data_IF_090401659708
#
_entry.id   IF_090401659708
#
_cell.length_a   1.000
_cell.length_b   1.000
_cell.length_c   1.000
_cell.angle_alpha   90.00
_cell.angle_beta   90.00
_cell.angle_gamma   90.00
#
_symmetry.space_group_name_H-M   'P 1'
#
loop_
_entity.id
_entity.type
_entity.pdbx_description
1 polymer ?
#
# COMPACT_ATOMS: atom_id res chain seq x y z
N UNK A 1 2.09 76.79 -35.50
CA UNK A 1 1.43 76.34 -33.90
C UNK A 1 -0.04 75.76 -33.59
N UNK A 2 -0.56 74.67 -34.47
CA UNK A 2 -1.12 73.70 -34.58
C UNK A 2 -1.78 73.48 -33.15
N UNK A 3 -3.30 73.60 -32.90
CA UNK A 3 -3.89 73.22 -32.07
C UNK A 3 -5.45 73.00 -32.88
N UNK A 4 -5.41 71.11 -33.29
CA UNK A 4 -6.99 70.52 -33.86
C UNK A 4 -7.77 70.03 -33.29
N UNK A 5 -8.60 69.97 -33.83
CA UNK A 5 -10.24 70.27 -33.03
C UNK A 5 -10.23 68.25 -32.50
N UNK A 6 -11.00 68.41 -31.71
CA UNK A 6 -11.62 66.64 -30.85
C UNK A 6 -12.86 66.80 -31.08
N UNK A 7 -12.92 65.42 -32.52
CA UNK A 7 -14.33 65.31 -32.82
C UNK A 7 -14.61 63.90 -31.91
N UNK A 8 -15.63 63.77 -31.52
CA UNK A 8 -16.87 62.97 -30.61
C UNK A 8 -16.92 61.58 -31.43
N UNK A 9 -16.26 60.37 -31.30
CA UNK A 9 -17.21 59.19 -31.35
C UNK A 9 -17.14 58.32 -30.43
N UNK A 10 -18.88 57.96 -30.76
CA UNK A 10 -19.04 57.00 -29.43
C UNK A 10 -18.95 56.06 -29.90
N UNK A 11 -18.53 54.82 -28.80
CA UNK A 11 -18.41 53.09 -28.76
C UNK A 11 -19.14 52.52 -27.82
N UNK A 12 -19.88 51.60 -28.87
CA UNK A 12 -20.78 50.48 -28.43
C UNK A 12 -19.79 50.04 -27.26
N UNK A 13 -20.74 49.91 -26.20
CA UNK A 13 -20.32 48.43 -25.33
C UNK A 13 -20.55 47.43 -25.74
N UNK A 14 -19.11 46.29 -25.51
CA UNK A 14 -19.32 44.98 -25.70
C UNK A 14 -18.87 44.43 -24.28
N UNK A 15 -20.31 43.88 -23.66
CA UNK A 15 -19.85 43.22 -22.47
C UNK A 15 -19.59 42.00 -22.64
N UNK A 16 -18.04 41.45 -22.52
CA UNK A 16 -17.75 39.98 -22.98
C UNK A 16 -17.97 39.50 -21.30
N UNK A 17 -18.87 38.36 -21.11
CA UNK A 17 -19.19 37.90 -20.04
C UNK A 17 -17.99 36.77 -20.57
N UNK A 18 -17.09 36.45 -19.63
CA UNK A 18 -16.19 35.28 -19.19
C UNK A 18 -16.89 34.30 -18.75
N UNK A 19 -17.40 33.10 -19.57
CA UNK A 19 -17.68 32.35 -18.90
C UNK A 19 -16.68 31.55 -18.73
N UNK A 20 -16.68 31.26 -16.91
CA UNK A 20 -15.73 30.57 -16.82
C UNK A 20 -16.13 28.64 -16.44
N UNK A 21 -15.50 28.15 -17.73
CA UNK A 21 -16.25 26.69 -17.70
C UNK A 21 -15.19 26.36 -16.72
N UNK A 22 -15.45 26.14 -15.71
CA UNK A 22 -14.94 25.15 -14.50
C UNK A 22 -15.66 23.60 -14.58
N UNK A 23 -14.46 23.37 -15.08
CA UNK A 23 -14.58 21.90 -15.83
C UNK A 23 -14.15 21.11 -13.76
N UNK A 24 -15.61 20.94 -13.02
CA UNK A 24 -15.05 20.06 -11.95
C UNK A 24 -15.24 18.93 -12.43
N UNK A 25 -13.66 18.50 -12.68
CA UNK A 25 -13.60 17.09 -12.74
C UNK A 25 -13.89 16.45 -10.98
N UNK A 26 -15.48 16.35 -11.15
CA UNK A 26 -16.12 15.43 -9.77
C UNK A 26 -15.52 14.12 -9.85
N UNK A 27 -14.56 13.71 -9.69
CA UNK A 27 -14.25 12.44 -9.45
C UNK A 27 -15.57 12.18 -8.67
N UNK A 28 -16.65 11.45 -8.59
CA UNK A 28 -17.50 11.09 -8.16
C UNK A 28 -16.99 9.88 -7.13
N UNK A 29 -16.34 10.41 -5.47
CA UNK A 29 -15.94 9.74 -4.98
C UNK A 29 -16.73 8.59 -4.52
N UNK A 30 -16.75 7.25 -4.11
CA UNK A 30 -17.95 6.79 -2.92
C UNK A 30 -19.03 7.52 -2.23
N UNK A 31 -20.04 7.43 -1.57
CA UNK A 31 -20.76 8.41 -0.48
C UNK A 31 -19.90 8.39 0.55
N UNK A 32 -18.75 6.73 0.95
CA UNK A 32 -18.28 7.11 2.43
C UNK A 32 -16.90 7.59 2.43
N UNK A 33 -16.51 7.63 1.09
CA UNK A 33 -14.66 7.71 0.57
C UNK A 33 -13.97 8.79 1.81
N UNK A 34 -14.73 9.78 2.01
CA UNK A 34 -14.06 10.84 3.03
C UNK A 34 -13.84 10.28 4.55
N UNK A 35 -14.99 9.89 4.70
CA UNK A 35 -15.31 9.29 6.36
C UNK A 35 -14.08 7.78 6.21
N UNK A 36 -14.11 6.58 5.24
CA UNK A 36 -13.21 5.70 5.21
C UNK A 36 -11.58 6.06 5.50
N UNK A 37 -11.75 7.40 4.45
CA UNK A 37 -10.29 7.97 4.43
C UNK A 37 -9.92 8.17 5.74
N UNK A 38 -11.18 8.94 6.43
CA UNK A 38 -10.37 9.59 8.04
C UNK A 38 -10.32 8.61 9.21
N UNK A 39 -11.51 7.60 8.87
CA UNK A 39 -10.95 6.72 9.77
C UNK A 39 -9.88 5.69 9.80
N UNK A 40 -9.42 5.59 8.23
CA UNK A 40 -8.44 4.51 7.93
C UNK A 40 -6.82 5.23 8.23
N UNK A 41 -7.13 6.99 8.19
CA UNK A 41 -5.50 7.35 8.81
C UNK A 41 -6.22 7.83 9.92
N UNK A 42 -6.41 7.68 11.19
CA UNK A 42 -6.88 7.60 12.38
C UNK A 42 -6.02 6.26 12.79
N UNK A 43 -6.26 4.84 12.40
CA UNK A 43 -5.79 3.47 11.92
C UNK A 43 -4.26 3.79 11.43
N UNK A 44 -4.02 4.31 10.71
CA UNK A 44 -2.86 4.81 10.19
C UNK A 44 -2.44 5.71 10.34
N UNK A 45 -1.67 6.58 10.98
CA UNK A 45 -1.29 8.11 11.22
C UNK A 45 -0.07 8.58 10.20
N UNK A 46 -0.48 8.86 9.27
CA UNK A 46 0.28 9.06 8.15
C UNK A 46 1.65 10.18 8.49
N UNK A 47 2.81 9.79 7.59
CA UNK A 47 4.02 10.32 7.69
C UNK A 47 4.07 11.94 6.84
N UNK A 48 4.51 12.85 7.99
CA UNK A 48 4.69 13.97 6.92
C UNK A 48 6.05 14.49 6.36
N UNK A 49 6.38 14.19 5.15
CA UNK A 49 7.73 14.44 4.27
C UNK A 49 8.10 15.75 3.71
N UNK A 50 9.09 16.27 3.58
CA UNK A 50 9.37 17.60 3.25
C UNK A 50 8.86 17.79 1.90
N UNK A 51 8.91 19.16 1.74
CA UNK A 51 8.76 20.43 0.67
C UNK A 51 9.49 20.85 -0.01
N UNK A 52 10.14 20.97 -1.30
CA UNK A 52 11.05 21.96 -1.75
C UNK A 52 10.62 22.35 -3.11
N UNK A 53 10.57 23.19 -3.09
CA UNK A 53 9.85 24.17 -4.64
C UNK A 53 9.07 23.01 -5.33
N UNK A 54 7.89 23.23 -4.64
CA UNK A 54 6.87 22.30 -5.20
C UNK A 54 6.72 20.67 -5.43
N UNK A 55 8.01 20.83 -5.09
CA UNK A 55 8.24 19.07 -5.33
C UNK A 55 8.31 18.29 -3.58
N UNK A 56 7.70 17.22 -3.60
CA UNK A 56 8.29 16.58 -2.04
C UNK A 56 9.58 15.69 -2.33
N UNK A 57 10.03 15.97 -1.13
CA UNK A 57 10.98 15.86 -0.89
C UNK A 57 11.00 14.38 0.45
N UNK A 58 10.77 13.13 -0.22
CA UNK A 58 10.83 11.48 0.74
C UNK A 58 11.85 11.77 1.55
N UNK A 59 12.97 12.07 1.32
CA UNK A 59 14.30 11.69 2.15
C UNK A 59 14.26 11.86 3.70
N UNK A 60 13.21 13.25 3.32
CA UNK A 60 13.07 14.12 4.73
C UNK A 60 11.51 14.34 5.81
N UNK A 61 11.69 12.91 6.57
CA UNK A 61 10.90 13.00 7.46
C UNK A 61 10.49 14.26 8.44
N UNK A 62 9.44 14.87 8.31
CA UNK A 62 9.41 16.20 9.05
C UNK A 62 8.74 15.94 10.05
N UNK A 63 7.67 14.70 10.09
CA UNK A 63 6.72 14.39 11.37
C UNK A 63 6.27 12.91 11.07
N UNK A 64 7.02 12.35 11.64
CA UNK A 64 7.03 10.60 11.54
C UNK A 64 5.56 10.53 12.50
N UNK A 65 4.79 8.93 10.88
CA UNK A 65 4.07 8.32 11.97
C UNK A 65 4.39 7.16 12.44
N UNK A 66 3.05 6.31 12.08
CA UNK A 66 3.24 4.94 13.05
C UNK A 66 4.20 4.08 12.09
N UNK A 67 5.13 3.20 12.58
CA UNK A 67 5.63 2.22 11.52
C UNK A 67 5.28 1.04 11.66
N UNK A 68 4.69 0.36 10.62
CA UNK A 68 4.50 -0.60 10.39
C UNK A 68 5.24 -1.61 9.80
N UNK A 69 5.28 -2.78 9.32
CA UNK A 69 6.02 -4.08 8.84
C UNK A 69 5.12 -4.27 7.77
N UNK A 70 6.14 -5.32 6.51
CA UNK A 70 5.29 -5.22 5.61
C UNK A 70 4.76 -6.92 5.80
N UNK A 71 4.11 -7.22 5.14
CA UNK A 71 3.93 -9.19 5.60
C UNK A 71 4.00 -10.33 4.45
N UNK A 72 3.65 -9.13 2.85
CA UNK A 72 3.50 -10.57 2.16
C UNK A 72 4.49 -9.94 0.79
N UNK A 73 5.76 -10.38 0.31
CA UNK A 73 6.62 -10.26 -0.53
C UNK A 73 5.70 -9.93 -1.95
N UNK A 74 6.61 -9.23 -2.74
CA UNK A 74 6.25 -8.75 -4.08
C UNK A 74 5.88 -7.42 -4.38
N UNK A 75 6.07 -6.49 -3.01
CA UNK A 75 5.24 -5.31 -3.20
C UNK A 75 6.22 -4.36 -3.98
N UNK A 76 6.31 -4.15 -5.54
CA UNK A 76 7.20 -2.96 -6.25
C UNK A 76 7.21 -1.45 -5.48
N UNK A 77 8.85 -1.28 -5.39
CA UNK A 77 9.40 -0.33 -4.97
C UNK A 77 10.02 0.18 -6.20
N UNK A 78 10.38 1.88 -6.07
CA UNK A 78 11.15 2.45 -6.74
C UNK A 78 11.60 3.51 -5.76
N UNK A 79 12.96 4.07 -6.27
CA UNK A 79 13.80 5.72 -5.20
C UNK A 79 12.88 6.26 -5.13
N UNK A 80 12.70 6.98 -3.89
CA UNK A 80 11.62 7.93 -3.23
C UNK A 80 11.34 8.76 -4.00
N UNK A 81 11.85 9.53 -4.51
CA UNK A 81 12.40 10.66 -4.75
C UNK A 81 12.20 10.92 -6.75
N UNK A 82 11.66 9.63 -7.48
CA UNK A 82 12.06 9.42 -8.76
C UNK A 82 10.60 10.78 -9.18
N UNK A 83 10.65 10.87 -10.96
CA UNK A 83 9.59 11.52 -11.07
C UNK A 83 8.93 10.80 -12.15
N UNK A 84 9.39 9.63 -12.04
CA UNK A 84 8.61 8.57 -13.13
C UNK A 84 7.56 8.00 -12.18
N UNK A 85 5.94 8.20 -13.14
CA UNK A 85 5.07 7.04 -12.05
C UNK A 85 5.90 6.06 -11.10
N UNK A 86 5.29 5.59 -10.00
CA UNK A 86 5.75 4.04 -9.59
C UNK A 86 4.54 3.20 -10.04
N UNK A 87 4.75 2.02 -10.21
CA UNK A 87 4.18 1.27 -10.80
C UNK A 87 3.13 0.01 -9.66
N UNK A 88 2.05 0.56 -9.86
CA UNK A 88 0.93 0.14 -8.30
C UNK A 88 1.34 -1.17 -8.45
N UNK A 89 1.10 -2.33 -7.06
CA UNK A 89 0.58 -3.19 -7.11
C UNK A 89 -0.61 -3.21 -6.48
N UNK A 90 -1.02 -4.33 -6.71
CA UNK A 90 -2.30 -4.64 -6.30
C UNK A 90 -2.24 -6.07 -5.14
N UNK A 91 -2.94 -5.91 -3.49
CA UNK A 91 -3.72 -6.77 -3.00
C UNK A 91 -4.72 -7.43 -3.45
N UNK A 92 -5.00 -8.31 -3.69
CA UNK A 92 -6.23 -8.79 -3.81
C UNK A 92 -6.41 -10.59 -3.93
N UNK A 93 -7.22 -11.11 -2.77
CA UNK A 93 -7.30 -12.68 -2.83
C UNK A 93 -6.47 -13.10 -2.15
N UNK A 94 -5.69 -12.15 -1.39
CA UNK A 94 -4.25 -12.95 -0.39
C UNK A 94 -3.11 -13.05 -1.36
N UNK A 95 -2.96 -12.22 -2.15
CA UNK A 95 -2.00 -12.18 -3.67
C UNK A 95 -1.52 -11.19 -3.52
N UNK A 96 -0.22 -10.53 -4.09
CA UNK A 96 0.02 -9.71 -4.42
C UNK A 96 0.27 -10.08 -5.76
N UNK A 97 0.33 -8.66 -6.45
CA UNK A 97 0.55 -8.51 -8.21
C UNK A 97 0.93 -7.49 -8.47
N UNK A 98 1.82 -7.26 -9.36
CA UNK A 98 1.99 -5.84 -10.39
C UNK A 98 0.43 -5.24 -11.22
N UNK A 99 0.60 -4.17 -11.14
CA UNK A 99 -0.19 -3.63 -11.93
C UNK A 99 0.02 -4.09 -13.46
N UNK A 100 -0.98 -4.19 -14.34
CA UNK A 100 -0.45 -4.67 -15.66
C UNK A 100 -1.29 -4.05 -16.64
N UNK A 101 -1.25 -3.54 -17.71
CA UNK A 101 -1.88 -2.57 -18.92
C UNK A 101 -1.14 -1.15 -18.96
N UNK A 102 -2.39 -0.57 -18.90
CA UNK A 102 -1.89 0.86 -19.50
C UNK A 102 -1.20 1.64 -18.04
N UNK A 103 -1.61 0.92 -16.53
CA UNK A 103 -0.60 1.33 -15.28
C UNK A 103 0.86 1.25 -15.51
N UNK A 104 1.15 -0.31 -16.30
CA UNK A 104 2.71 -0.72 -16.69
C UNK A 104 3.14 0.19 -17.44
N UNK A 105 2.33 0.21 -18.65
CA UNK A 105 3.09 1.12 -19.53
C UNK A 105 3.66 2.45 -19.49
N UNK A 106 2.82 3.16 -18.56
CA UNK A 106 3.27 4.40 -18.24
C UNK A 106 3.69 4.82 -16.50
N UNK A 107 3.84 3.24 -16.15
CA UNK A 107 4.94 3.04 -14.90
C UNK A 107 6.55 2.73 -15.02
N UNK A 108 7.33 3.69 -14.93
CA UNK A 108 8.86 3.50 -15.31
C UNK A 108 9.80 3.18 -14.30
N UNK A 109 10.40 2.17 -14.51
CA UNK A 109 11.86 1.83 -13.48
C UNK A 109 12.61 3.02 -13.77
N UNK A 110 13.43 3.01 -12.57
CA UNK A 110 14.51 3.87 -12.64
C UNK A 110 15.68 3.18 -12.62
N UNK A 111 15.60 1.65 -13.05
CA UNK A 111 16.45 0.49 -12.88
C UNK A 111 17.19 0.38 -11.74
N UNK A 112 16.69 1.23 -10.49
CA UNK A 112 16.86 0.53 -9.19
C UNK A 112 15.55 -0.10 -8.29
N UNK A 113 14.89 0.11 -9.33
CA UNK A 113 13.66 -0.46 -8.31
C UNK A 113 13.43 -1.97 -7.72
N UNK A 114 13.21 -2.84 -6.65
CA UNK A 114 12.97 -3.89 -6.06
C UNK A 114 11.70 -4.06 -5.55
N UNK A 115 11.26 -5.04 -5.13
CA UNK A 115 10.25 -5.67 -4.05
C UNK A 115 10.76 -5.34 -2.58
N UNK A 116 9.71 -4.42 -1.68
CA UNK A 116 10.09 -4.74 -0.25
C UNK A 116 9.86 -6.22 -0.05
N UNK A 117 10.61 -6.41 1.11
CA UNK A 117 10.63 -7.28 1.54
C UNK A 117 9.63 -7.80 2.59
N UNK A 118 9.79 -8.96 3.41
CA UNK A 118 8.60 -9.46 4.42
C UNK A 118 9.38 -8.93 5.70
N UNK A 119 8.90 -7.75 6.91
CA UNK A 119 9.24 -7.51 8.02
C UNK A 119 10.34 -5.66 7.71
N UNK A 120 9.82 -5.84 6.42
CA UNK A 120 10.48 -4.46 6.54
C UNK A 120 9.75 -3.46 6.34
N UNK A 121 10.17 -2.19 7.75
CA UNK A 121 9.79 -1.21 8.15
C UNK A 121 9.32 -0.15 7.16
N UNK A 122 7.95 -0.15 6.90
CA UNK A 122 7.28 1.35 6.49
C UNK A 122 6.52 2.37 7.11
N UNK A 123 6.33 3.79 6.67
CA UNK A 123 5.96 4.59 7.22
C UNK A 123 4.87 4.66 5.88
N UNK A 124 3.26 4.70 6.68
CA UNK A 124 2.15 5.01 5.65
C UNK A 124 2.34 7.12 5.13
N UNK A 125 2.55 7.53 3.86
CA UNK A 125 2.76 8.76 3.48
C UNK A 125 1.39 8.86 2.93
N UNK A 126 0.56 8.30 2.42
CA UNK A 126 -1.02 8.76 1.87
C UNK A 126 -1.73 7.47 1.56
N UNK A 127 -3.01 7.90 2.18
CA UNK A 127 -4.47 6.78 1.66
C UNK A 127 -5.05 7.51 1.13
N UNK A 128 -5.71 6.98 -0.67
CA UNK A 128 -6.32 7.18 -1.30
C UNK A 128 -7.26 6.10 -1.32
N UNK A 129 -9.09 6.74 -1.05
CA UNK A 129 -9.86 5.82 -1.37
C UNK A 129 -10.23 5.99 -2.68
N UNK A 130 -10.22 4.74 -3.31
CA UNK A 130 -11.04 5.11 -5.03
C UNK A 130 -12.03 4.30 -4.67
N UNK A 131 -12.56 3.71 -6.07
CA UNK A 131 -14.16 2.91 -6.02
C UNK A 131 -13.87 1.95 -5.43
N UNK A 132 -13.06 0.79 -5.92
CA UNK A 132 -13.06 -0.46 -5.74
C UNK A 132 -11.40 -1.19 -5.33
N UNK A 133 -11.00 -0.20 -4.63
CA UNK A 133 -9.67 0.13 -3.90
C UNK A 133 -8.77 0.89 -2.71
N UNK A 134 -8.31 0.63 -1.56
CA UNK A 134 -7.75 1.68 -1.21
C UNK A 134 -6.15 1.86 -1.41
N UNK A 135 -5.61 2.81 -2.10
CA UNK A 135 -4.31 2.95 -2.43
C UNK A 135 -3.47 3.46 -0.99
N UNK A 136 -2.42 2.76 -0.83
CA UNK A 136 -1.53 3.29 0.19
C UNK A 136 0.09 3.64 -0.63
N UNK A 137 0.15 4.97 -0.72
CA UNK A 137 1.81 4.79 -0.03
C UNK A 137 2.40 4.73 0.77
N UNK A 138 3.52 3.65 0.43
CA UNK A 138 4.37 3.15 1.59
C UNK A 138 5.76 3.90 1.19
N UNK A 139 6.41 4.01 2.63
CA UNK A 139 7.93 4.93 2.63
C UNK A 139 8.51 3.89 3.44
N UNK A 140 9.78 3.28 2.82
CA UNK A 140 10.54 3.00 3.72
C UNK A 140 11.36 3.50 4.81
N UNK A 141 11.18 2.81 6.28
CA UNK A 141 12.01 3.47 7.15
C UNK A 141 13.32 3.68 6.90
N UNK A 142 14.43 2.54 6.71
CA UNK A 142 15.70 2.75 6.49
C UNK A 142 16.04 3.64 5.05
N UNK A 143 16.86 3.58 4.87
CA UNK A 143 17.52 4.54 3.76
C UNK A 143 18.22 3.76 3.40
N UNK A 144 18.45 3.50 1.94
CA UNK A 144 18.95 2.63 1.32
C UNK A 144 20.65 3.54 0.66
N UNK A 145 21.36 2.77 0.60
CA UNK A 145 23.08 3.78 -0.40
C UNK A 145 22.75 2.99 -1.46
N UNK A 146 22.82 3.56 -2.91
CA UNK A 146 22.92 3.19 -4.46
C UNK A 146 24.11 3.11 -4.64
N UNK A 147 24.44 2.20 -5.55
CA UNK A 147 25.37 2.02 -6.22
C UNK A 147 26.38 3.30 -6.79
N UNK A 148 25.60 4.34 -6.67
CA UNK A 148 26.04 5.48 -6.72
C UNK A 148 26.63 6.67 -6.08
N UNK A 149 26.38 6.17 -4.65
CA UNK A 149 26.73 6.86 -3.48
C UNK A 149 25.73 7.70 -3.15
N UNK A 150 24.39 7.66 -3.36
CA UNK A 150 23.77 8.94 -3.51
C UNK A 150 22.49 7.52 -2.05
N UNK A 151 21.89 8.12 -0.92
CA UNK A 151 20.89 7.52 -0.17
C UNK A 151 19.59 7.93 -0.33
N UNK A 152 19.03 7.11 -0.59
CA UNK A 152 17.42 6.77 -1.11
C UNK A 152 16.46 6.23 0.02
N UNK A 153 15.03 6.93 0.16
CA UNK A 153 14.05 5.62 0.59
C UNK A 153 13.64 4.73 -0.84
N UNK A 154 12.90 3.66 -0.25
CA UNK A 154 12.49 3.41 -1.52
C UNK A 154 10.59 3.74 -1.34
N UNK A 155 10.11 3.98 -2.50
CA UNK A 155 8.51 4.34 -2.12
C UNK A 155 7.54 3.13 -3.20
N UNK A 156 6.95 2.99 -2.23
CA UNK A 156 5.79 2.11 -3.07
C UNK A 156 4.25 2.40 -2.88
N UNK A 157 3.53 1.70 -3.86
CA UNK A 157 2.04 2.31 -4.21
C UNK A 157 1.31 0.77 -4.34
N UNK A 158 0.93 0.94 -2.83
CA UNK A 158 -0.48 -0.39 -3.14
C UNK A 158 -1.38 -0.66 -2.81
N UNK A 159 -2.41 -1.33 -3.80
CA UNK A 159 -3.90 -0.88 -4.00
C UNK A 159 -4.12 -1.76 -3.13
N UNK A 160 -4.98 -1.69 -2.02
CA UNK A 160 -6.10 -2.96 -1.37
C UNK A 160 -6.77 -3.07 -2.54
N UNK A 161 -7.26 -4.04 -2.86
CA UNK A 161 -8.46 -4.37 -3.92
C UNK A 161 -9.78 -4.97 -2.88
N UNK A 162 -10.91 -3.94 -2.47
CA UNK A 162 -12.06 -3.91 -1.94
C UNK A 162 -13.00 -3.83 -2.37
N UNK A 163 -14.13 -4.96 -3.40
CA UNK A 163 -15.19 -4.69 -4.70
C UNK A 163 -15.94 -4.94 -3.07
N UNK A 164 -17.14 -3.40 -3.98
CA UNK A 164 -18.12 -3.18 -2.67
C UNK A 164 -17.48 -1.75 -1.86
N UNK A 165 -16.61 -1.38 -1.55
CA UNK A 165 -15.85 -0.11 -0.93
C UNK A 165 -17.64 0.83 -0.86
N UNK A 166 -17.91 0.93 -1.46
CA UNK A 166 -19.08 2.07 -1.17
C UNK A 166 -20.43 1.21 0.06
N UNK A 167 -19.96 0.31 0.46
CA UNK A 167 -20.71 -0.37 1.79
C UNK A 167 -20.11 -1.14 2.74
N UNK A 168 -18.84 -1.19 2.18
CA UNK A 168 -17.81 -1.73 3.27
C UNK A 168 -17.36 -0.73 4.77
N UNK A 169 -17.22 -1.36 5.46
CA UNK A 169 -16.86 -0.69 7.17
C UNK A 169 -15.43 -0.62 6.78
N UNK A 170 -15.10 0.78 7.52
CA UNK A 170 -13.52 1.17 7.48
C UNK A 170 -12.92 0.12 8.63
N UNK A 171 -13.58 -0.32 9.67
CA UNK A 171 -12.92 -1.81 10.24
C UNK A 171 -12.86 -3.04 9.06
N UNK A 172 -13.62 -3.52 8.63
CA UNK A 172 -13.46 -4.44 7.69
C UNK A 172 -12.45 -4.21 5.87
N UNK A 173 -12.12 -3.12 5.85
CA UNK A 173 -11.20 -2.04 4.75
C UNK A 173 -9.64 -2.44 5.52
N UNK A 174 -9.94 -2.03 7.18
CA UNK A 174 -8.43 -2.10 7.80
C UNK A 174 -8.13 -4.17 7.88
N UNK A 175 -9.00 -4.65 8.32
CA UNK A 175 -8.81 -6.02 8.37
C UNK A 175 -7.74 -6.38 6.90
N UNK A 176 -8.15 -5.83 6.09
CA UNK A 176 -8.11 -6.30 4.37
C UNK A 176 -6.41 -6.06 4.33
N UNK A 177 -6.21 -4.41 4.70
CA UNK A 177 -4.48 -3.94 4.89
C UNK A 177 -3.90 -4.47 6.14
N UNK A 178 -4.65 -4.86 7.12
CA UNK A 178 -3.34 -5.46 8.03
C UNK A 178 -3.20 -6.65 7.51
N UNK A 179 -3.59 -7.42 6.42
CA UNK A 179 -3.17 -8.59 6.17
C UNK A 179 -1.80 -8.73 4.86
N UNK A 180 -1.46 -7.03 4.96
CA UNK A 180 -0.49 -6.41 3.61
C UNK A 180 0.91 -5.70 4.73
N UNK A 181 0.05 -4.82 5.59
CA UNK A 181 0.81 -4.08 6.39
C UNK A 181 0.41 -4.15 7.73
N UNK A 182 1.29 -4.11 9.00
CA UNK A 182 1.00 -4.16 9.98
C UNK A 182 1.75 -3.85 11.29
N UNK A 183 1.31 -3.77 12.52
CA UNK A 183 2.36 -3.60 13.58
C UNK A 183 3.27 -4.41 13.13
N UNK A 184 4.85 -3.63 13.37
CA UNK A 184 6.18 -5.21 13.49
C UNK A 184 6.13 -6.17 14.37
N UNK A 185 5.44 -5.76 15.24
CA UNK A 185 5.42 -7.33 16.42
C UNK A 185 4.59 -8.07 15.96
N UNK A 186 3.37 -7.49 15.19
CA UNK A 186 2.42 -8.99 14.18
C UNK A 186 2.85 -9.39 13.40
N UNK A 187 3.65 -8.54 12.57
CA UNK A 187 3.96 -9.07 11.58
C UNK A 187 4.78 -9.50 11.63
N UNK A 188 6.02 -9.84 12.57
CA UNK A 188 7.17 -10.50 12.80
C UNK A 188 6.79 -12.22 13.29
N UNK A 189 5.28 -12.45 13.84
CA UNK A 189 4.87 -13.56 14.51
C UNK A 189 4.17 -14.30 12.88
N UNK A 190 4.46 -13.40 12.00
CA UNK A 190 3.82 -14.14 10.65
C UNK A 190 4.43 -15.25 10.31
N UNK A 191 5.83 -14.33 10.52
CA UNK A 191 7.18 -15.25 9.11
C UNK A 191 7.87 -15.84 9.48
N UNK A 192 7.81 -16.49 11.03
CA UNK A 192 8.12 -17.80 11.35
C UNK A 192 7.18 -18.56 12.25
N UNK A 193 6.26 -18.98 11.20
CA UNK A 193 5.36 -20.34 11.68
C UNK A 193 6.55 -21.46 11.31
N UNK A 194 7.49 -21.64 11.98
CA UNK A 194 8.39 -22.73 12.20
C UNK A 194 8.00 -23.92 12.60
N UNK A 195 8.03 -24.93 11.87
CA UNK A 195 7.49 -26.17 12.23
C UNK A 195 9.04 -27.19 12.17
N UNK A 196 9.34 -27.08 13.64
CA UNK A 196 10.61 -28.20 13.93
C UNK A 196 10.11 -29.45 13.90
N UNK A 197 10.91 -30.49 13.89
CA UNK A 197 11.11 -32.02 14.38
C UNK A 197 11.21 -32.21 15.88
N UNK A 198 9.85 -32.76 16.13
CA UNK A 198 9.87 -32.48 17.67
C UNK A 198 8.68 -32.24 18.08
N UNK A 199 7.93 -31.45 17.93
CA UNK A 199 6.95 -30.36 17.98
C UNK A 199 5.90 -31.10 18.44
N UNK A 200 4.81 -30.87 19.31
CA UNK A 200 3.43 -31.46 19.17
C UNK A 200 2.57 -30.92 18.51
N UNK A 201 1.27 -31.51 18.57
CA UNK A 201 0.46 -31.13 17.95
C UNK A 201 -0.49 -29.75 18.25
N UNK A 202 0.03 -28.92 19.04
CA UNK A 202 -0.82 -28.15 19.88
C UNK A 202 -0.03 -27.01 20.09
N UNK A 203 1.73 -26.91 19.79
CA UNK A 203 2.62 -25.90 19.66
C UNK A 203 2.59 -25.82 17.82
N UNK A 204 1.82 -27.19 17.23
CA UNK A 204 1.95 -26.95 15.62
C UNK A 204 0.34 -25.89 15.64
N UNK A 205 -0.14 -26.21 15.94
CA UNK A 205 -1.86 -25.37 15.95
C UNK A 205 -1.54 -23.76 16.85
N UNK A 206 -0.61 -23.80 17.74
CA UNK A 206 -0.53 -22.52 17.71
C UNK A 206 0.47 -21.50 16.98
N UNK A 207 1.07 -22.07 16.32
CA UNK A 207 2.55 -21.46 15.09
C UNK A 207 1.92 -21.70 14.12
N UNK A 208 1.04 -22.26 13.38
CA UNK A 208 0.03 -22.41 11.37
C UNK A 208 -1.47 -22.27 11.97
N UNK A 209 -1.68 -22.08 13.07
CA UNK A 209 -3.13 -22.05 13.49
C UNK A 209 -4.20 -23.56 13.10
N UNK A 210 -5.34 -23.43 13.46
CA UNK A 210 -6.06 -24.68 12.86
C UNK A 210 -5.87 -25.30 11.35
N UNK A 211 -5.54 -26.82 11.42
CA UNK A 211 -5.58 -27.28 9.58
C UNK A 211 -6.41 -27.01 9.32
N UNK A 212 -6.86 -27.31 8.00
CA UNK A 212 -7.80 -27.42 7.23
C UNK A 212 -8.52 -28.98 7.42
N UNK A 213 -7.29 -29.78 7.77
CA UNK A 213 -8.06 -31.60 8.21
C UNK A 213 -7.07 -32.21 8.37
N UNK A 214 -7.55 -32.77 9.65
CA UNK A 214 -7.03 -33.94 10.42
C UNK A 214 -7.10 -35.36 10.17
N UNK A 215 -5.78 -35.89 10.06
CA UNK A 215 -6.29 -37.39 9.64
C UNK A 215 -5.35 -37.64 11.32
N UNK A 216 -6.34 -39.20 11.82
CA UNK A 216 -5.90 -39.02 13.09
C UNK A 216 -5.63 -41.16 12.67
N UNK A 217 -4.58 -41.74 12.73
CA UNK A 217 -4.09 -42.98 12.84
C UNK A 217 -4.00 -43.56 14.32
N UNK A 218 -4.10 -42.87 15.00
CA UNK A 218 -3.87 -43.43 16.34
C UNK A 218 -2.13 -42.98 16.70
N UNK A 219 -1.15 -43.76 16.42
CA UNK A 219 0.30 -43.23 16.89
C UNK A 219 0.69 -42.42 15.72
N UNK A 220 0.07 -42.08 14.34
CA UNK A 220 0.12 -41.59 13.46
C UNK A 220 -0.74 -40.38 13.33
N UNK A 221 -0.18 -38.95 13.31
CA UNK A 221 -1.59 -37.97 12.99
C UNK A 221 -0.97 -37.40 11.68
N UNK A 222 -1.57 -36.93 11.21
CA UNK A 222 -1.43 -36.06 9.97
C UNK A 222 -2.31 -34.22 9.60
N UNK A 223 -1.33 -33.20 9.65
CA UNK A 223 -2.27 -32.00 9.75
C UNK A 223 -2.16 -31.42 8.31
N UNK A 224 -2.69 -31.15 7.78
CA UNK A 224 -2.85 -30.40 6.67
C UNK A 224 -3.46 -29.55 6.51
N UNK A 225 -2.41 -28.86 5.73
CA UNK A 225 -2.59 -27.23 5.58
C UNK A 225 -2.69 -26.78 3.79
N UNK A 226 -3.22 -25.86 3.74
CA UNK A 226 -3.49 -25.37 2.14
C UNK A 226 -2.33 -25.82 1.43
N UNK A 227 -1.16 -25.45 1.74
CA UNK A 227 0.36 -25.71 1.03
C UNK A 227 1.64 -26.51 1.63
N UNK A 228 1.04 -27.27 2.70
CA UNK A 228 1.56 -28.36 3.86
C UNK A 228 1.12 -29.45 4.35
N UNK A 229 1.92 -30.82 4.48
CA UNK A 229 1.20 -31.36 5.74
C UNK A 229 2.54 -31.79 6.15
N UNK A 230 1.79 -31.73 7.50
CA UNK A 230 3.11 -31.92 9.04
C UNK A 230 2.63 -33.52 9.43
N UNK A 231 3.34 -34.25 9.44
CA UNK A 231 2.82 -35.64 9.95
C UNK A 231 3.55 -35.67 11.13
N UNK A 232 2.84 -36.49 12.22
CA UNK A 232 3.49 -36.20 13.49
C UNK A 232 3.24 -38.09 13.61
N UNK A 233 4.12 -38.51 14.31
CA UNK A 233 4.46 -40.27 14.98
C UNK A 233 4.76 -39.82 16.66
N UNK A 234 3.92 -40.63 17.42
CA UNK A 234 3.38 -40.98 18.62
C UNK A 234 3.73 -39.31 19.26
N UNK A 235 3.19 -38.29 18.71
CA UNK A 235 2.51 -36.91 19.01
C UNK A 235 3.55 -36.15 19.01
N UNK A 236 4.27 -35.95 18.43
CA UNK A 236 5.32 -35.73 17.77
C UNK A 236 5.66 -35.25 15.80
N UNK A 237 6.03 -33.90 15.85
CA UNK A 237 6.62 -33.68 13.80
C UNK A 237 8.00 -34.91 13.70
N UNK A 238 7.29 -35.52 13.23
CA UNK A 238 8.08 -36.94 12.35
C UNK A 238 8.87 -36.27 11.15
N UNK A 239 7.75 -35.60 10.00
CA UNK A 239 8.16 -35.00 8.56
C UNK A 239 7.19 -34.09 8.50
N UNK A 240 7.58 -33.33 7.26
CA UNK A 240 6.84 -31.79 6.95
C UNK A 240 6.77 -32.14 5.08
N UNK A 241 5.70 -32.38 4.43
CA UNK A 241 5.24 -32.51 3.05
C UNK A 241 5.26 -31.59 2.20
#
# INVERSE_FOLDING_TARGET
MSFTSFRSHSLRVLTVTAAAATLSVSAFAAPNSRAMREALVADYPLTQVGQVMFKTDYTRITKPGVILAVRLPGIYADVANTQNAIVNTNYANGQITQATGFAAAFGGSTAQSRTLNPNEKVYVTDILVKRDAVQIELLTVDVATLGDGMSTRYRAELNVKLPGLDTMTPDDAKKMIDKVIADPAVASAVESKTVKLGMNPDEVKQSLGNPDKIVDLGAKQAFIYKDMKIVFVDGKVSDVQ
#
